data_IF_409571940255
#
_entry.id   IF_409571940255
#
_cell.length_a   1.000
_cell.length_b   1.000
_cell.length_c   1.000
_cell.angle_alpha   90.00
_cell.angle_beta   90.00
_cell.angle_gamma   90.00
#
_symmetry.space_group_name_H-M   'P 1'
#
loop_
_entity.id
_entity.type
_entity.pdbx_description
1 polymer ?
#
# COMPACT_ATOMS: atom_id res chain seq x y z
N UNK A 1 10.53 -22.51 -5.09
CA UNK A 1 11.23 -21.69 -4.08
C UNK A 1 10.25 -20.39 -3.66
N UNK A 2 9.64 -21.11 -2.00
CA UNK A 2 8.69 -19.71 -1.72
C UNK A 2 9.71 -18.32 -1.51
N UNK A 3 9.10 -17.22 -2.00
CA UNK A 3 9.10 -16.03 -1.97
C UNK A 3 9.32 -15.67 -0.75
N UNK A 4 10.53 -15.17 -0.04
CA UNK A 4 11.23 -14.77 1.44
C UNK A 4 10.48 -13.67 1.74
N UNK A 5 9.71 -12.96 1.41
CA UNK A 5 8.87 -12.00 1.75
C UNK A 5 7.44 -11.99 2.39
N UNK A 6 7.16 -13.07 1.03
CA UNK A 6 5.56 -13.88 1.49
C UNK A 6 5.60 -14.55 2.38
N UNK A 7 6.43 -15.47 2.80
CA UNK A 7 7.19 -16.06 3.76
C UNK A 7 7.09 -15.54 4.95
N UNK A 8 7.74 -14.63 5.15
CA UNK A 8 8.04 -13.77 6.50
C UNK A 8 6.52 -13.09 6.64
N UNK A 9 5.72 -12.49 5.81
CA UNK A 9 4.38 -12.61 6.34
C UNK A 9 3.64 -13.11 6.50
N UNK A 10 3.41 -14.59 5.96
CA UNK A 10 2.64 -15.45 6.08
C UNK A 10 2.95 -16.10 7.67
N UNK A 11 4.47 -16.19 8.18
CA UNK A 11 4.45 -16.54 9.54
C UNK A 11 4.27 -15.67 10.72
N UNK A 12 4.11 -14.41 10.27
CA UNK A 12 3.63 -12.95 11.33
C UNK A 12 1.96 -13.18 11.38
N UNK A 13 1.52 -13.28 10.08
CA UNK A 13 0.25 -13.45 9.72
C UNK A 13 -0.31 -14.98 11.20
N UNK A 14 0.56 -15.91 10.79
CA UNK A 14 -0.04 -17.14 11.74
C UNK A 14 0.29 -17.14 13.35
N UNK A 15 1.18 -16.29 13.68
CA UNK A 15 2.05 -16.03 14.68
C UNK A 15 0.30 -14.80 15.66
N UNK A 16 -0.19 -13.87 14.87
CA UNK A 16 -1.25 -13.22 14.95
C UNK A 16 -2.51 -14.01 15.01
N UNK A 17 -2.21 -14.96 14.51
CA UNK A 17 -3.72 -15.84 14.23
C UNK A 17 -4.62 -15.33 13.39
N UNK A 18 -4.25 -14.82 12.34
CA UNK A 18 -5.15 -14.18 11.37
C UNK A 18 -5.07 -14.72 10.15
N UNK A 19 -6.16 -14.46 9.27
CA UNK A 19 -5.52 -14.86 7.82
C UNK A 19 -4.16 -14.00 7.00
N UNK A 20 -3.80 -14.74 6.03
CA UNK A 20 -2.71 -14.25 5.46
C UNK A 20 -3.66 -12.94 4.47
N UNK A 21 -4.63 -13.22 3.97
CA UNK A 21 -5.10 -12.40 2.90
C UNK A 21 -5.80 -10.93 3.66
N UNK A 22 -6.33 -11.62 5.07
CA UNK A 22 -7.10 -9.87 6.49
C UNK A 22 -5.53 -9.61 6.48
N UNK A 23 -4.29 -9.49 6.78
CA UNK A 23 -3.34 -8.99 6.74
C UNK A 23 -2.99 -8.00 5.56
N UNK A 24 -2.77 -8.72 4.68
CA UNK A 24 -2.35 -7.93 3.34
C UNK A 24 -4.05 -6.84 3.35
N UNK A 25 -4.60 -7.37 2.82
CA UNK A 25 -5.74 -6.10 3.59
C UNK A 25 -5.65 -5.06 4.62
N UNK A 26 -4.70 -5.38 5.65
CA UNK A 26 -4.90 -4.28 6.47
C UNK A 26 -3.77 -3.55 6.17
N UNK A 27 -2.50 -4.09 5.76
CA UNK A 27 -1.57 -3.42 5.17
C UNK A 27 -2.18 -2.15 4.10
N UNK A 28 -2.78 -2.38 3.32
CA UNK A 28 -3.66 -1.48 2.47
C UNK A 28 -4.71 -0.35 2.93
N UNK A 29 -4.95 -0.91 3.80
CA UNK A 29 -5.50 0.18 4.75
C UNK A 29 -4.70 1.24 5.55
N UNK A 30 -4.06 0.87 6.35
CA UNK A 30 -2.87 1.25 7.37
C UNK A 30 -2.39 1.88 6.37
N UNK A 31 -1.73 1.99 5.55
CA UNK A 31 -1.10 2.25 4.64
C UNK A 31 -1.94 3.55 3.47
N UNK A 32 -3.00 3.37 3.40
CA UNK A 32 -3.86 4.84 2.68
C UNK A 32 -3.95 5.58 3.69
N UNK A 33 -4.71 5.43 4.96
CA UNK A 33 -4.97 6.17 6.16
C UNK A 33 -3.45 7.14 6.39
N UNK A 34 -2.71 6.18 6.34
CA UNK A 34 -1.11 7.06 6.73
C UNK A 34 -1.22 8.05 5.33
N UNK A 35 -1.44 8.12 4.55
CA UNK A 35 -0.95 8.76 2.87
C UNK A 35 -2.33 9.79 3.38
N UNK A 36 -3.49 9.44 3.86
CA UNK A 36 -4.26 10.59 4.12
C UNK A 36 -4.16 11.30 5.13
N UNK A 37 -4.00 11.02 6.38
CA UNK A 37 -3.14 11.88 7.69
C UNK A 37 -2.18 12.57 6.63
N UNK A 38 -0.94 12.25 5.93
CA UNK A 38 0.27 13.07 5.88
C UNK A 38 -0.34 14.09 4.51
N UNK A 39 -1.56 13.67 3.94
CA UNK A 39 -2.25 14.87 3.08
C UNK A 39 -2.28 15.76 3.51
N UNK A 40 -2.86 15.72 4.81
CA UNK A 40 -3.90 16.58 5.33
C UNK A 40 -2.97 17.78 6.67
N UNK A 41 -1.78 16.95 6.74
CA UNK A 41 -0.84 17.80 7.89
C UNK A 41 0.93 18.08 6.65
N UNK A 42 0.50 18.30 5.13
CA UNK A 42 1.22 18.84 3.82
C UNK A 42 2.78 18.56 4.63
N UNK A 43 2.92 19.83 4.63
CA UNK A 43 5.39 19.57 4.32
C UNK A 43 5.28 19.60 6.22
N UNK A 44 4.86 19.13 7.01
CA UNK A 44 5.24 18.78 8.40
C UNK A 44 6.08 17.61 8.28
N UNK A 45 7.21 17.55 9.29
CA UNK A 45 7.91 16.35 9.45
C UNK A 45 7.19 15.03 10.10
N UNK A 46 6.11 15.41 10.44
CA UNK A 46 5.33 13.40 10.63
C UNK A 46 4.31 13.07 9.45
N UNK A 47 3.80 14.56 8.89
CA UNK A 47 3.40 14.13 7.44
C UNK A 47 4.23 13.13 6.78
N UNK A 48 5.60 13.61 6.81
CA UNK A 48 6.99 13.21 5.64
C UNK A 48 7.37 11.91 6.37
N UNK A 49 7.14 10.96 7.38
CA UNK A 49 7.51 9.84 8.04
C UNK A 49 5.76 8.75 8.13
N UNK A 50 4.84 9.79 8.26
CA UNK A 50 3.94 9.11 7.76
C UNK A 50 3.35 8.59 6.39
N UNK A 51 3.61 9.40 5.46
CA UNK A 51 4.00 9.27 3.52
C UNK A 51 4.83 8.06 3.68
N UNK A 52 5.88 7.82 4.02
CA UNK A 52 7.46 7.08 3.96
C UNK A 52 6.72 5.40 4.34
N UNK A 53 5.91 5.60 5.58
CA UNK A 53 5.04 4.15 6.15
C UNK A 53 4.12 3.89 5.09
N UNK A 54 2.90 4.92 4.75
CA UNK A 54 2.17 4.97 3.71
C UNK A 54 2.34 4.26 2.23
N UNK A 55 3.46 4.71 1.61
CA UNK A 55 4.08 4.22 0.34
C UNK A 55 4.87 2.86 0.50
N UNK A 56 5.56 2.81 1.60
CA UNK A 56 6.26 1.08 2.27
C UNK A 56 4.92 0.11 2.42
N UNK A 57 3.78 0.49 3.32
CA UNK A 57 2.62 -0.41 3.35
C UNK A 57 2.06 -0.92 1.89
N UNK A 58 1.50 0.13 1.21
CA UNK A 58 0.82 0.05 -0.16
C UNK A 58 1.83 -0.63 -1.13
N UNK A 59 3.27 -1.01 -1.31
CA UNK A 59 4.21 -1.16 -1.83
C UNK A 59 3.93 -2.64 -1.29
N UNK A 60 3.90 -3.22 -0.55
CA UNK A 60 4.01 -4.29 0.20
C UNK A 60 2.87 -4.98 -0.14
N UNK A 61 1.36 -4.37 -0.02
CA UNK A 61 0.47 -4.97 -0.06
C UNK A 61 0.29 -4.97 -1.52
N UNK A 62 0.77 -4.17 -2.36
CA UNK A 62 0.84 -4.61 -4.12
C UNK A 62 1.91 -5.93 -4.51
N UNK A 63 3.20 -5.92 -3.52
CA UNK A 63 4.10 -7.09 -3.61
C UNK A 63 3.38 -8.40 -3.13
N UNK A 64 2.58 -8.04 -2.55
CA UNK A 64 1.72 -9.93 -2.06
C UNK A 64 1.09 -10.15 -2.92
N UNK A 65 0.63 -9.06 -4.02
CA UNK A 65 -0.62 -9.95 -4.97
C UNK A 65 0.52 -10.21 -6.28
N UNK A 66 1.56 -10.61 -6.43
CA UNK A 66 2.32 -10.32 -7.60
C UNK A 66 2.32 -12.01 -8.10
N UNK A 67 2.20 -12.90 -6.92
CA UNK A 67 1.62 -14.00 -7.15
C UNK A 67 0.52 -14.76 -7.95
N UNK A 68 -0.47 -14.20 -7.89
CA UNK A 68 -1.18 -14.31 -8.59
C UNK A 68 -1.41 -14.06 -10.16
N UNK A 69 -0.32 -13.06 -9.87
CA UNK A 69 -0.01 -12.35 -11.74
C UNK A 69 0.82 -13.71 -12.06
N UNK A 70 1.65 -14.00 -11.61
CA UNK A 70 2.57 -15.23 -12.36
C UNK A 70 1.36 -16.10 -12.70
N UNK A 71 1.31 -16.68 -11.27
CA UNK A 71 -0.02 -17.54 -11.97
C UNK A 71 -1.00 -18.02 -13.21
N UNK A 72 -1.40 -16.29 -13.62
CA UNK A 72 -2.19 -16.10 -14.99
C UNK A 72 -1.30 -15.55 -15.84
N UNK A 73 -0.36 -16.03 -16.01
CA UNK A 73 1.03 -15.83 -16.71
C UNK A 73 0.65 -13.68 -17.50
N UNK A 74 0.74 -13.42 -16.48
CA UNK A 74 0.46 -11.38 -16.69
C UNK A 74 1.88 -10.74 -16.61
N UNK A 75 2.89 -10.79 -17.37
CA UNK A 75 4.22 -10.48 -17.06
C UNK A 75 3.90 -8.41 -16.43
N UNK A 76 3.05 -7.89 -17.29
CA UNK A 76 3.16 -6.45 -17.24
C UNK A 76 2.76 -6.34 -15.82
N UNK A 77 1.72 -6.72 -15.26
CA UNK A 77 1.19 -7.04 -14.18
C UNK A 77 2.11 -7.35 -12.78
N UNK A 78 2.84 -8.78 -13.12
CA UNK A 78 4.20 -8.91 -12.18
C UNK A 78 5.06 -7.87 -12.11
N UNK A 79 5.37 -6.98 -12.80
CA UNK A 79 6.43 -6.06 -13.18
C UNK A 79 5.93 -4.89 -12.26
N UNK A 80 4.66 -4.47 -12.69
CA UNK A 80 4.19 -3.60 -11.84
C UNK A 80 4.01 -3.89 -10.32
N UNK A 81 3.41 -4.78 -10.07
CA UNK A 81 2.80 -5.31 -8.86
C UNK A 81 4.51 -5.82 -7.69
N UNK A 82 5.59 -6.36 -8.30
CA UNK A 82 6.84 -6.39 -7.91
C UNK A 82 7.37 -5.45 -7.57
N UNK A 83 7.29 -4.49 -8.68
CA UNK A 83 7.85 -3.19 -8.64
C UNK A 83 7.55 -1.91 -7.41
N UNK A 84 6.04 -2.36 -7.42
CA UNK A 84 5.85 -1.24 -6.16
C UNK A 84 6.01 -1.08 -4.77
N UNK A 85 6.77 -2.45 -4.39
CA UNK A 85 7.12 -2.54 -2.99
C UNK A 85 8.75 -1.58 -2.83
N UNK A 86 9.69 -1.98 -4.09
CA UNK A 86 11.00 -0.89 -4.01
C UNK A 86 10.54 0.09 -4.12
N UNK A 87 10.12 0.79 -5.17
CA UNK A 87 9.49 1.95 -5.76
C UNK A 87 8.46 3.14 -4.38
N UNK A 88 7.99 2.23 -3.67
CA UNK A 88 7.09 2.56 -2.51
C UNK A 88 8.35 3.02 -1.06
N UNK A 89 9.12 2.13 -0.64
CA UNK A 89 10.52 1.93 -0.09
C UNK A 89 11.03 3.66 -0.43
N UNK A 90 11.90 3.41 -1.95
CA UNK A 90 12.24 4.55 -2.43
C UNK A 90 11.53 6.07 -2.44
N UNK A 91 10.46 6.15 -2.35
CA UNK A 91 9.79 7.36 -2.14
C UNK A 91 10.03 7.98 -0.95
N UNK A 92 9.46 6.67 0.25
CA UNK A 92 9.34 7.18 1.59
C UNK A 92 10.60 7.22 2.00
N UNK A 93 11.84 6.81 1.48
CA UNK A 93 13.04 7.19 1.95
C UNK A 93 13.45 8.99 0.95
N UNK A 94 12.63 9.18 0.02
CA UNK A 94 13.04 10.35 -0.61
C UNK A 94 12.15 11.32 0.66
N UNK A 95 10.87 11.36 0.90
CA UNK A 95 10.20 12.25 1.26
C UNK A 95 10.57 12.36 2.69
N UNK A 96 11.10 11.32 3.56
CA UNK A 96 11.75 11.79 4.76
C UNK A 96 12.92 12.78 4.83
N UNK A 97 13.73 11.88 3.75
CA UNK A 97 15.09 13.18 3.48
C UNK A 97 14.94 14.37 3.14
N UNK A 98 13.88 14.58 2.41
CA UNK A 98 13.26 15.86 1.76
C UNK A 98 12.30 16.64 2.01
N UNK A 99 11.90 16.45 3.17
CA UNK A 99 10.51 16.77 4.02
C UNK A 99 10.51 18.55 3.97
N UNK A 100 11.45 19.14 3.77
CA UNK A 100 11.61 20.48 3.77
C UNK A 100 11.81 21.24 2.17
N UNK A 101 11.44 20.41 1.05
CA UNK A 101 11.29 20.40 -0.09
C UNK A 101 10.64 20.53 -0.40
N UNK A 102 9.52 21.88 0.08
CA UNK A 102 8.19 21.92 -0.39
C UNK A 102 7.63 21.20 -1.81
N UNK A 103 6.90 20.68 -1.74
CA UNK A 103 6.87 19.74 -3.56
C UNK A 103 4.86 19.39 -3.58
N UNK A 104 4.85 21.03 -3.71
CA UNK A 104 2.80 20.48 -3.72
C UNK A 104 2.24 19.55 -4.32
N UNK A 105 3.58 19.10 -5.84
CA UNK A 105 2.87 17.63 -5.77
C UNK A 105 2.58 16.24 -5.78
N UNK A 106 4.22 16.36 -5.05
CA UNK A 106 4.36 14.84 -4.13
C UNK A 106 2.85 14.56 -2.84
N UNK A 107 2.45 16.30 -1.81
CA UNK A 107 1.76 16.37 -1.10
C UNK A 107 0.10 15.77 -2.19
N UNK A 108 -0.19 16.43 -3.38
CA UNK A 108 -1.12 16.08 -3.93
C UNK A 108 -1.26 14.66 -4.48
N UNK A 109 -0.05 14.04 -4.48
CA UNK A 109 0.12 12.65 -4.95
C UNK A 109 -0.36 11.40 -3.68
N UNK A 110 0.08 12.00 -2.29
CA UNK A 110 -0.34 10.96 -1.37
C UNK A 110 -2.00 10.96 -1.24
N UNK A 111 -2.62 12.39 -1.46
CA UNK A 111 -3.81 12.60 -1.33
C UNK A 111 -4.74 11.57 -2.48
N UNK A 112 -4.20 12.06 -3.56
CA UNK A 112 -4.87 11.04 -5.15
C UNK A 112 -4.79 9.58 -4.71
N UNK A 113 -3.90 8.84 -4.27
CA UNK A 113 -3.55 7.68 -4.29
C UNK A 113 -4.28 7.52 -2.91
N UNK A 114 -4.35 8.08 -1.63
CA UNK A 114 -5.22 7.65 -0.53
C UNK A 114 -6.65 8.09 -0.85
N UNK A 115 -6.87 9.15 -1.64
CA UNK A 115 -8.75 8.64 -1.69
C UNK A 115 -9.33 8.37 -2.62
N UNK A 116 -8.33 7.95 -3.70
CA UNK A 116 -8.77 6.33 -5.03
C UNK A 116 -8.63 5.37 -4.00
N UNK A 117 -7.79 4.80 -3.23
CA UNK A 117 -7.87 3.69 -2.65
C UNK A 117 -9.27 3.67 -1.40
N UNK A 118 -9.30 4.52 -0.68
CA UNK A 118 -10.51 4.63 0.65
C UNK A 118 -11.80 4.39 0.12
N UNK A 119 -12.36 5.05 -0.78
CA UNK A 119 -13.67 4.95 -1.04
C UNK A 119 -13.98 3.08 -1.54
N UNK A 120 -12.78 3.34 -2.56
CA UNK A 120 -12.83 1.60 -3.67
C UNK A 120 -12.93 0.73 -2.39
N UNK A 121 -11.94 0.78 -1.64
CA UNK A 121 -11.58 -0.22 -0.77
C UNK A 121 -12.80 -0.55 0.73
N UNK A 122 -13.58 0.43 1.11
CA UNK A 122 -14.85 0.68 2.01
C UNK A 122 -16.10 -0.16 1.16
N UNK A 123 -15.78 0.41 -0.66
CA UNK A 123 -17.07 -0.39 -0.89
C UNK A 123 -16.81 -1.91 -1.10
N UNK A 124 -15.90 -2.29 -1.50
CA UNK A 124 -15.26 -3.07 -1.37
C UNK A 124 -15.30 -4.19 -0.32
N UNK A 125 -15.53 -3.97 0.84
CA UNK A 125 -15.48 -4.97 2.22
C UNK A 125 -16.99 -4.52 2.67
N UNK A 126 -17.79 -3.44 1.68
CA UNK A 126 -19.03 -3.68 2.22
C UNK A 126 -19.98 -4.78 1.17
N UNK A 127 -20.11 -6.27 1.62
CA UNK A 127 -20.48 -7.05 0.59
C UNK A 127 -22.05 -6.38 -0.35
N UNK A 128 -22.86 -5.12 0.21
CA UNK A 128 -24.09 -4.98 -0.05
C UNK A 128 -23.70 -3.83 -1.32
N UNK A 129 -22.36 -3.20 -1.10
CA UNK A 129 -21.99 -2.25 -2.01
C UNK A 129 -20.81 -3.46 -3.44
N UNK A 130 -20.56 -3.84 -2.87
CA UNK A 130 -19.58 -5.05 -3.61
C UNK A 130 -20.25 -6.06 -4.26
N UNK A 131 -21.73 -6.36 -4.42
CA UNK A 131 -22.53 -7.12 -5.34
C UNK A 131 -22.72 -6.41 -6.67
N UNK A 132 -21.57 -7.27 -7.53
CA UNK A 132 -21.97 -7.17 -8.88
C UNK A 132 -24.02 -7.48 -8.93
N UNK A 133 -24.81 -6.83 -9.43
CA UNK A 133 -26.26 -7.09 -9.51
C UNK A 133 -26.22 -8.64 -10.01
N UNK A 134 -26.14 -9.77 -9.75
CA UNK A 134 -26.11 -10.81 -9.92
C UNK A 134 -27.56 -11.52 -9.67
#
# INVERSE_FOLDING_TARGET
MEDPVVALVGSFAGAVGVPEFSLWLSFCWIGALSLAYSFHWGDSPPAAYSAALGWSLLGLFFYMQSGYFVEIEDPLLVLMTAGALPAGIALGIWEVKNWELENESLIWLRGAVAWSVIPYYAVYSVPILNMQFV
#
